data_IF_706755398597
#
_entry.id   IF_706755398597
#
_cell.length_a   1.000
_cell.length_b   1.000
_cell.length_c   1.000
_cell.angle_alpha   90.00
_cell.angle_beta   90.00
_cell.angle_gamma   90.00
#
_symmetry.space_group_name_H-M   'P 1'
#
loop_
_entity.id
_entity.type
_entity.pdbx_description
1 polymer ?
#
# COMPACT_ATOMS: atom_id res chain seq x y z
N UNK A 1 11.54 -6.35 44.57
CA UNK A 1 10.92 -5.79 45.08
C UNK A 1 10.86 -4.64 43.73
N UNK A 2 11.94 -4.36 43.95
CA UNK A 2 11.85 -2.62 42.88
C UNK A 2 11.28 -2.82 41.65
N UNK A 3 10.97 -4.00 40.72
CA UNK A 3 10.30 -4.03 39.45
C UNK A 3 8.76 -3.44 39.95
N UNK A 4 8.43 -4.49 40.96
CA UNK A 4 6.85 -3.81 41.06
C UNK A 4 6.42 -2.63 41.60
N UNK A 5 7.20 -1.82 42.36
CA UNK A 5 6.88 -0.41 42.82
C UNK A 5 6.92 0.36 41.63
N UNK A 6 7.85 0.12 41.01
CA UNK A 6 8.29 1.13 39.46
C UNK A 6 6.89 0.84 38.64
N UNK A 7 6.53 -0.30 38.29
CA UNK A 7 5.52 -0.86 37.41
C UNK A 7 4.02 0.51 37.69
N UNK A 8 3.84 -0.33 39.38
CA UNK A 8 2.61 0.49 39.69
C UNK A 8 2.29 2.15 39.74
N UNK A 9 3.70 2.95 39.89
CA UNK A 9 3.83 4.62 39.78
C UNK A 9 3.88 4.57 38.18
N UNK A 10 4.68 3.81 36.76
CA UNK A 10 4.10 4.08 35.96
C UNK A 10 2.55 3.83 35.64
N UNK A 11 1.81 2.76 35.60
CA UNK A 11 0.27 2.77 36.16
C UNK A 11 -0.38 3.44 36.47
N UNK A 12 0.00 4.83 37.41
CA UNK A 12 -0.82 5.89 37.89
C UNK A 12 -0.24 6.99 36.97
N UNK A 13 0.94 7.20 36.38
CA UNK A 13 1.40 8.10 35.91
C UNK A 13 0.68 7.84 34.41
N UNK A 14 0.68 7.39 34.21
CA UNK A 14 -0.53 6.77 32.74
C UNK A 14 -1.83 6.93 32.73
N UNK A 15 -2.46 6.75 34.07
CA UNK A 15 -3.97 6.68 33.96
C UNK A 15 -3.90 8.59 33.99
N UNK A 16 -3.15 9.26 34.66
CA UNK A 16 -3.40 10.64 35.22
C UNK A 16 -3.12 11.26 33.88
N UNK A 17 -1.92 11.20 32.86
CA UNK A 17 -2.08 11.63 31.62
C UNK A 17 -3.01 11.51 30.74
N UNK A 18 -3.79 10.17 31.11
CA UNK A 18 -5.27 9.67 29.91
C UNK A 18 -6.05 10.64 30.45
N UNK A 19 -6.65 10.73 32.37
CA UNK A 19 -7.45 11.42 32.42
C UNK A 19 -7.06 12.70 32.54
N UNK A 20 -5.80 13.25 32.03
CA UNK A 20 -6.01 14.68 31.95
C UNK A 20 -6.60 14.84 30.18
N UNK A 21 -5.82 14.44 29.73
CA UNK A 21 -6.22 14.78 27.62
C UNK A 21 -7.69 14.26 27.63
N UNK A 22 -8.63 13.68 28.47
CA UNK A 22 -9.83 13.29 28.65
C UNK A 22 -10.53 14.42 28.98
N UNK A 23 -10.16 15.41 30.12
CA UNK A 23 -10.88 16.56 30.63
C UNK A 23 -10.58 17.38 29.74
N UNK A 24 -9.14 17.32 28.95
CA UNK A 24 -8.89 18.85 28.04
C UNK A 24 -9.68 18.27 26.50
N UNK A 25 -10.24 17.56 26.15
CA UNK A 25 -11.22 17.04 25.12
C UNK A 25 -12.67 17.47 25.41
N UNK A 26 -12.65 17.46 26.34
CA UNK A 26 -14.09 17.85 26.47
C UNK A 26 -14.27 19.47 26.72
N UNK A 27 -13.30 20.36 27.27
CA UNK A 27 -12.90 21.38 27.97
C UNK A 27 -12.64 21.93 26.21
N UNK A 28 -12.38 21.02 25.66
CA UNK A 28 -11.56 21.99 24.19
C UNK A 28 -12.60 23.24 23.84
N UNK A 29 -13.95 23.28 23.17
CA UNK A 29 -15.01 24.37 22.88
C UNK A 29 -15.00 25.46 23.60
N UNK A 30 -14.23 25.44 25.17
CA UNK A 30 -14.35 26.34 25.92
C UNK A 30 -13.09 27.17 26.01
N UNK A 31 -11.86 26.85 25.01
CA UNK A 31 -10.32 27.00 25.71
C UNK A 31 -10.32 28.65 24.35
N UNK A 32 -9.59 29.55 24.94
CA UNK A 32 -9.07 30.62 24.43
C UNK A 32 -7.93 30.11 22.96
N UNK A 33 -8.13 30.64 21.97
CA UNK A 33 -7.68 30.59 20.88
C UNK A 33 -6.07 30.46 21.11
N UNK A 34 -5.04 31.09 21.89
CA UNK A 34 -3.78 31.43 22.54
C UNK A 34 -3.38 30.03 23.02
N UNK A 35 -3.87 29.28 23.96
CA UNK A 35 -3.68 28.34 24.95
C UNK A 35 -4.25 26.40 24.22
N UNK A 36 -5.44 27.07 23.06
CA UNK A 36 -5.74 26.33 22.51
C UNK A 36 -4.37 26.13 21.30
N UNK A 37 -3.68 26.39 20.82
CA UNK A 37 -2.49 25.93 19.69
C UNK A 37 -1.42 25.37 20.46
N UNK A 38 -1.34 25.96 21.99
CA UNK A 38 -0.40 25.22 22.86
C UNK A 38 -0.64 24.01 22.87
N UNK A 39 -1.91 23.88 23.16
CA UNK A 39 -2.55 22.29 23.89
C UNK A 39 -2.81 21.58 22.48
N UNK A 40 -2.66 21.98 21.22
CA UNK A 40 -2.69 20.98 20.04
C UNK A 40 -1.22 20.80 19.95
N UNK A 41 -0.27 21.43 20.08
CA UNK A 41 0.86 20.99 19.96
C UNK A 41 1.60 19.86 20.90
N UNK A 42 0.99 20.13 22.38
CA UNK A 42 1.28 19.15 22.75
C UNK A 42 0.86 17.55 22.52
N UNK A 43 -0.54 17.85 22.06
CA UNK A 43 -0.96 16.81 21.88
C UNK A 43 -0.89 15.60 20.95
N UNK A 44 0.04 16.61 19.86
CA UNK A 44 0.26 16.39 18.53
C UNK A 44 1.64 15.44 18.81
N UNK A 45 2.65 15.99 19.39
CA UNK A 45 3.74 15.38 20.03
C UNK A 45 3.38 14.23 20.77
N UNK A 46 3.02 13.76 22.14
CA UNK A 46 2.12 12.73 22.74
C UNK A 46 1.50 11.74 21.82
N UNK A 47 0.70 12.11 20.64
CA UNK A 47 0.12 10.78 19.91
C UNK A 47 1.39 10.89 18.85
N UNK A 48 2.27 11.43 18.26
CA UNK A 48 3.50 10.82 17.74
C UNK A 48 3.97 10.19 18.28
N UNK A 49 4.18 9.89 19.57
CA UNK A 49 5.32 8.57 20.34
C UNK A 49 4.24 6.97 20.60
N UNK A 50 3.05 7.50 21.16
CA UNK A 50 1.85 6.56 20.90
C UNK A 50 1.79 5.86 19.75
N UNK A 51 1.55 6.69 18.37
CA UNK A 51 1.84 5.96 17.22
C UNK A 51 2.67 5.21 16.89
N UNK A 52 4.20 5.61 17.38
CA UNK A 52 5.08 4.74 17.66
C UNK A 52 5.15 3.97 18.11
N UNK A 53 4.81 3.99 19.74
CA UNK A 53 4.94 2.10 20.31
C UNK A 53 3.47 1.27 19.60
N UNK A 54 2.61 1.49 18.82
CA UNK A 54 1.55 1.44 18.62
C UNK A 54 1.96 0.52 17.20
N UNK A 55 2.66 1.25 16.17
CA UNK A 55 3.57 0.62 14.55
C UNK A 55 4.25 -0.37 15.52
N UNK A 56 5.53 -0.43 15.90
CA UNK A 56 6.43 -0.82 16.68
C UNK A 56 5.54 -2.39 17.08
N UNK A 57 4.50 -2.08 18.00
CA UNK A 57 3.85 -3.46 18.41
C UNK A 57 2.89 -4.04 17.27
N UNK A 58 2.58 -3.46 16.86
CA UNK A 58 2.07 -3.78 15.34
C UNK A 58 2.41 -4.58 14.62
N UNK A 59 3.80 -4.15 14.22
CA UNK A 59 4.36 -5.39 13.58
C UNK A 59 5.20 -6.10 14.23
N UNK A 60 4.89 -6.53 15.67
CA UNK A 60 5.23 -7.55 16.62
C UNK A 60 4.16 -8.55 16.87
N UNK A 61 2.91 -8.27 16.79
CA UNK A 61 1.26 -8.57 16.96
C UNK A 61 0.71 -8.88 15.96
N UNK A 62 1.19 -8.41 14.72
CA UNK A 62 0.69 -8.90 13.64
C UNK A 62 0.37 -10.17 12.94
N UNK A 63 -0.80 -10.71 12.70
CA UNK A 63 -0.97 -11.86 11.85
C UNK A 63 1.24 -11.94 11.35
N UNK A 64 1.77 -13.28 11.88
CA UNK A 64 2.75 -13.66 10.76
C UNK A 64 2.24 -13.23 9.42
N UNK A 65 3.00 -12.76 8.82
CA UNK A 65 2.88 -12.12 7.39
C UNK A 65 2.43 -13.69 6.70
N UNK A 66 1.10 -13.61 6.17
CA UNK A 66 1.20 -15.48 5.67
C UNK A 66 1.86 -15.22 4.29
N UNK A 67 3.07 -15.69 3.90
CA UNK A 67 3.40 -16.15 2.70
C UNK A 67 2.07 -15.91 1.73
N UNK A 68 2.02 -15.50 0.82
CA UNK A 68 0.67 -15.57 -0.28
C UNK A 68 0.69 -17.29 -0.52
N UNK A 69 -0.48 -17.51 -0.49
CA UNK A 69 -0.13 -18.75 -0.84
C UNK A 69 -0.18 -19.29 -2.45
N UNK A 70 0.71 -19.77 -2.40
CA UNK A 70 1.09 -20.62 -4.33
C UNK A 70 -0.03 -21.76 -4.68
N UNK A 71 -0.67 -21.42 -5.66
CA UNK A 71 -1.79 -22.24 -6.02
C UNK A 71 -0.93 -23.36 -6.86
N UNK A 72 -1.77 -23.89 -7.07
CA UNK A 72 -1.28 -25.01 -7.89
C UNK A 72 -0.95 -24.82 -9.35
N UNK A 73 0.38 -25.27 -9.67
CA UNK A 73 0.62 -24.73 -11.24
C UNK A 73 1.07 -23.43 -10.89
N UNK A 74 1.12 -22.82 -10.03
CA UNK A 74 2.45 -21.47 -9.94
C UNK A 74 3.72 -22.20 -9.47
N UNK A 75 4.46 -21.61 -10.29
CA UNK A 75 6.24 -22.04 -9.61
C UNK A 75 6.60 -20.57 -8.98
N UNK A 76 6.04 -19.27 -8.80
CA UNK A 76 6.30 -18.05 -8.14
C UNK A 76 5.59 -17.41 -7.85
N UNK A 77 5.46 -16.51 -6.82
CA UNK A 77 4.62 -16.01 -5.90
C UNK A 77 5.27 -14.86 -4.93
N UNK A 78 4.66 -13.69 -5.09
CA UNK A 78 4.93 -12.59 -4.85
C UNK A 78 4.03 -11.15 -3.87
N UNK A 79 3.91 -10.84 -3.06
CA UNK A 79 3.22 -9.58 -2.18
C UNK A 79 4.43 -8.99 -2.00
N UNK A 80 4.25 -7.66 -2.49
CA UNK A 80 5.09 -5.98 -1.96
C UNK A 80 4.99 -5.99 -0.73
N UNK A 81 6.08 -4.91 0.07
CA UNK A 81 6.72 -5.12 1.44
C UNK A 81 5.62 -4.21 1.54
N UNK A 82 4.66 -3.27 1.06
CA UNK A 82 4.07 -2.42 1.72
C UNK A 82 2.39 -3.20 2.54
N UNK A 83 2.58 -4.61 2.00
CA UNK A 83 1.29 -5.25 2.14
C UNK A 83 1.94 -6.25 2.74
N UNK A 84 2.78 -6.51 3.48
CA UNK A 84 3.67 -7.76 4.36
C UNK A 84 4.13 -6.67 5.94
N UNK A 85 5.00 -5.78 5.68
CA UNK A 85 5.39 -5.45 7.05
C UNK A 85 5.14 -3.60 7.08
N UNK A 86 4.60 -3.74 8.26
CA UNK A 86 4.57 -1.74 8.58
C UNK A 86 6.16 -0.96 7.88
N UNK A 87 5.57 -0.14 7.27
CA UNK A 87 6.56 1.02 6.25
C UNK A 87 6.94 1.69 7.30
N UNK A 88 8.63 2.24 7.42
CA UNK A 88 9.01 3.34 8.72
C UNK A 88 8.04 4.47 8.39
N UNK A 89 7.45 4.76 7.20
CA UNK A 89 6.40 6.03 7.52
C UNK A 89 5.41 5.66 6.87
N UNK A 90 3.93 6.05 7.62
CA UNK A 90 2.74 4.91 7.50
C UNK A 90 1.94 5.80 6.71
N UNK A 91 2.69 7.42 5.61
CA UNK A 91 1.52 7.93 5.11
C UNK A 91 2.58 9.18 4.33
N UNK A 92 1.96 9.35 3.05
CA UNK A 92 2.82 10.60 2.59
C UNK A 92 2.36 11.28 1.87
N UNK A 93 2.69 12.26 1.48
CA UNK A 93 1.55 13.53 0.58
C UNK A 93 2.70 13.00 -1.16
N UNK A 94 2.00 13.39 -2.02
CA UNK A 94 2.47 13.06 -3.34
C UNK A 94 2.27 14.43 -3.89
N UNK A 95 3.72 14.99 -3.87
CA UNK A 95 4.48 16.33 -4.15
C UNK A 95 4.83 16.77 -5.26
N UNK A 96 5.38 15.82 -6.31
CA UNK A 96 5.69 15.66 -7.22
C UNK A 96 5.79 14.81 -8.16
N UNK A 97 6.18 14.00 -9.32
CA UNK A 97 5.89 13.64 -10.40
C UNK A 97 6.43 11.90 -10.27
N UNK A 98 6.94 11.92 -9.06
CA UNK A 98 7.23 10.52 -8.04
C UNK A 98 7.37 11.00 -6.98
N UNK A 99 6.70 9.76 -6.33
CA UNK A 99 7.03 9.42 -4.53
C UNK A 99 7.32 7.96 -4.20
N UNK A 100 8.54 8.38 -3.82
CA UNK A 100 8.57 6.54 -3.58
C UNK A 100 8.26 6.44 -1.86
N UNK A 101 7.53 5.26 -1.88
CA UNK A 101 6.78 4.57 -1.16
C UNK A 101 7.74 3.38 -0.06
N UNK A 102 7.98 2.74 -0.59
CA UNK A 102 9.09 1.73 -0.43
C UNK A 102 9.78 1.33 -1.51
N UNK A 103 11.05 0.02 -1.42
CA UNK A 103 12.04 -0.09 -2.18
C UNK A 103 11.26 -0.65 -3.71
N UNK A 104 10.04 -1.17 -3.49
CA UNK A 104 9.69 -1.84 -4.24
C UNK A 104 8.07 -1.35 -4.79
N UNK A 105 7.97 -0.17 -4.66
CA UNK A 105 6.53 0.79 -4.44
C UNK A 105 6.96 2.05 -4.79
N UNK A 106 6.74 2.87 -5.40
CA UNK A 106 6.51 4.20 -6.11
C UNK A 106 5.27 4.63 -6.41
N UNK A 107 4.68 5.92 -6.56
CA UNK A 107 3.85 6.52 -6.64
C UNK A 107 4.31 7.47 -7.92
N UNK A 108 3.30 7.92 -9.04
CA UNK A 108 3.77 8.64 -10.12
C UNK A 108 2.25 9.29 -10.36
N UNK A 109 2.12 10.34 -10.85
CA UNK A 109 0.95 11.45 -11.29
C UNK A 109 1.63 12.96 -11.69
N UNK A 110 1.11 12.91 -12.39
CA UNK A 110 0.82 14.37 -13.05
C UNK A 110 0.01 15.47 -13.15
N UNK A 111 -0.58 15.05 -12.14
CA UNK A 111 -1.37 15.97 -11.06
C UNK A 111 -0.62 17.36 -10.18
N UNK A 112 -1.30 18.81 -10.57
CA UNK A 112 -0.24 19.59 -9.91
C UNK A 112 -0.80 20.10 -8.54
N UNK A 113 -1.84 19.88 -8.22
CA UNK A 113 -2.61 19.80 -7.09
C UNK A 113 -1.51 19.85 -5.84
N UNK A 114 -0.93 18.79 -5.74
CA UNK A 114 -0.50 18.30 -4.67
C UNK A 114 -1.52 17.01 -3.57
N UNK A 115 -2.55 17.18 -4.33
CA UNK A 115 -3.44 16.23 -3.44
C UNK A 115 -3.91 14.86 -2.99
N UNK A 116 -2.76 14.19 -2.96
CA UNK A 116 -2.79 13.10 -3.64
C UNK A 116 -2.12 12.52 -1.98
N UNK A 117 -2.08 11.84 -1.50
CA UNK A 117 -2.04 11.18 -0.03
C UNK A 117 -2.05 9.90 -0.21
N UNK A 118 -1.46 8.86 0.46
CA UNK A 118 -1.18 7.52 0.61
C UNK A 118 -0.68 7.17 1.86
N UNK A 119 -1.61 6.35 2.54
CA UNK A 119 -1.11 5.70 3.83
C UNK A 119 -1.49 4.57 4.06
N UNK A 120 -0.38 3.78 4.33
CA UNK A 120 -0.63 2.39 5.02
C UNK A 120 -1.45 2.23 5.89
N UNK A 121 -2.34 1.42 6.12
CA UNK A 121 -3.46 1.01 6.86
C UNK A 121 -3.45 -0.30 7.24
N UNK A 122 -3.93 -1.04 8.55
CA UNK A 122 -3.78 -2.26 8.84
C UNK A 122 -5.55 -2.69 8.38
N UNK A 123 -4.85 -3.83 7.90
CA UNK A 123 -6.08 -4.67 7.65
C UNK A 123 -6.46 -5.56 8.93
N UNK A 124 -7.82 -5.69 8.95
CA UNK A 124 -8.55 -6.23 10.14
C UNK A 124 -9.85 -6.58 9.96
N UNK A 125 -10.44 -7.23 8.36
CA UNK A 125 -10.91 -7.88 8.27
C UNK A 125 -10.73 -9.67 8.34
N UNK A 126 -11.60 -10.63 8.74
CA UNK A 126 -11.27 -11.65 9.05
C UNK A 126 -11.14 -12.45 7.76
N UNK A 127 -11.09 -12.21 6.30
CA UNK A 127 -11.17 -12.45 5.13
C UNK A 127 -9.44 -11.93 4.72
N UNK A 128 -9.12 -10.94 5.65
CA UNK A 128 -7.94 -9.93 4.84
C UNK A 128 -6.84 -11.25 5.31
N UNK A 129 -6.02 -11.21 4.31
CA UNK A 129 -4.80 -12.16 4.26
C UNK A 129 -3.41 -11.11 4.17
N UNK A 130 -3.40 -10.36 3.51
CA UNK A 130 -2.36 -9.30 4.22
C UNK A 130 -1.96 -8.43 5.38
N UNK A 131 -1.78 -8.27 6.33
CA UNK A 131 -1.57 -7.78 7.57
C UNK A 131 -2.13 -6.58 7.28
N UNK A 132 -1.91 -5.35 5.98
CA UNK A 132 -1.60 -4.15 5.78
C UNK A 132 -1.93 -4.24 4.42
N UNK A 133 -3.00 -2.84 4.05
CA UNK A 133 -3.31 -2.48 2.82
C UNK A 133 -2.61 -1.29 3.21
N UNK A 134 -3.23 -0.62 1.95
CA UNK A 134 -2.79 0.59 1.16
C UNK A 134 -3.64 1.74 0.77
N UNK A 135 -4.10 2.56 1.44
CA UNK A 135 -5.04 3.71 1.22
C UNK A 135 -4.62 4.96 -0.16
N UNK A 136 -5.25 5.41 -0.64
CA UNK A 136 -4.61 6.66 -1.96
C UNK A 136 -6.02 7.34 -1.67
N UNK A 137 -6.33 8.42 -1.27
CA UNK A 137 -7.04 9.47 -0.68
C UNK A 137 -6.49 11.04 -1.91
N UNK A 138 -7.25 10.11 -2.58
CA UNK A 138 -7.45 12.06 -4.06
C UNK A 138 -8.33 12.86 -3.71
N UNK A 139 -7.86 13.97 -3.74
CA UNK A 139 -9.23 15.44 -3.22
C UNK A 139 -9.52 16.12 -4.40
N UNK A 140 -8.30 17.08 -4.89
CA UNK A 140 -8.19 17.48 -6.74
C UNK A 140 -7.55 16.31 -7.65
N UNK A 141 -8.13 16.57 -8.63
CA UNK A 141 -7.13 15.43 -9.66
C UNK A 141 -7.11 16.49 -11.03
N UNK A 142 -5.97 16.97 -11.46
CA UNK A 142 -5.92 17.84 -12.74
C UNK A 142 -5.00 17.08 -13.83
N UNK A 143 -4.91 15.74 -13.53
CA UNK A 143 -3.91 15.16 -14.27
C UNK A 143 -4.67 14.20 -15.45
N UNK A 144 -3.63 13.59 -15.64
CA UNK A 144 -4.16 12.71 -16.83
C UNK A 144 -3.83 11.13 -16.49
N UNK A 145 -2.85 10.76 -15.56
CA UNK A 145 -1.75 9.45 -15.14
C UNK A 145 -1.75 9.57 -13.79
N UNK A 146 -2.34 8.12 -12.67
CA UNK A 146 -2.05 8.17 -12.02
C UNK A 146 -1.90 6.59 -11.51
N UNK A 147 -0.54 6.76 -11.22
CA UNK A 147 -0.32 5.02 -10.85
C UNK A 147 0.44 5.19 -9.62
N UNK A 148 0.55 3.74 -9.28
CA UNK A 148 1.52 2.80 -8.25
C UNK A 148 1.89 1.86 -9.19
N UNK A 149 3.37 2.02 -9.56
CA UNK A 149 4.32 1.23 -9.63
C UNK A 149 5.20 0.26 -9.16
N UNK A 150 4.87 -0.92 -8.99
CA UNK A 150 5.40 -2.21 -8.50
C UNK A 150 6.70 -3.11 -8.59
N UNK A 151 7.72 -2.78 -8.68
CA UNK A 151 8.89 -3.29 -9.17
C UNK A 151 9.01 -4.70 -8.42
N UNK A 152 8.81 -5.49 -9.82
CA UNK A 152 8.90 -7.19 -9.90
C UNK A 152 10.56 -7.37 -9.23
N UNK A 153 10.41 -8.29 -8.25
CA UNK A 153 12.15 -8.62 -7.27
C UNK A 153 12.19 -9.49 -8.82
N UNK A 154 13.88 -9.88 -8.08
CA UNK A 154 14.67 -10.71 -9.53
C UNK A 154 14.43 -12.23 -9.20
N UNK A 155 13.72 -12.88 -8.60
CA UNK A 155 13.32 -14.44 -8.59
C UNK A 155 11.78 -13.93 -9.81
N UNK A 156 11.10 -12.94 -10.33
CA UNK A 156 10.02 -12.84 -11.04
C UNK A 156 10.62 -12.74 -12.40
N UNK A 157 11.70 -12.39 -12.84
CA UNK A 157 12.25 -11.81 -13.95
C UNK A 157 13.45 -13.18 -14.15
N UNK A 158 13.88 -13.75 -13.02
CA UNK A 158 15.16 -14.62 -13.19
C UNK A 158 14.34 -16.26 -14.23
N UNK A 159 14.96 -16.60 -15.45
CA UNK A 159 13.85 -17.64 -16.55
C UNK A 159 12.49 -17.27 -16.78
N UNK A 160 12.14 -16.27 -16.90
CA UNK A 160 11.22 -15.58 -17.51
C UNK A 160 11.18 -15.83 -18.93
N UNK A 161 10.21 -16.55 -19.65
CA UNK A 161 10.21 -16.55 -21.07
C UNK A 161 8.34 -16.57 -21.61
N UNK A 162 8.13 -16.83 -23.11
CA UNK A 162 7.08 -16.44 -23.59
C UNK A 162 5.97 -17.32 -22.76
N UNK A 163 6.53 -18.70 -22.60
CA UNK A 163 5.70 -19.35 -22.00
C UNK A 163 5.23 -20.00 -20.72
N UNK A 164 5.27 -18.42 -20.35
CA UNK A 164 4.83 -18.09 -19.00
C UNK A 164 3.40 -16.93 -18.56
N UNK A 165 2.79 -17.33 -17.73
CA UNK A 165 1.58 -16.18 -17.51
C UNK A 165 1.84 -15.55 -16.18
N UNK A 166 2.27 -14.31 -16.35
CA UNK A 166 1.93 -13.86 -15.17
C UNK A 166 0.18 -12.84 -14.71
N UNK A 167 0.14 -13.32 -13.50
CA UNK A 167 -1.13 -13.05 -12.66
C UNK A 167 -1.28 -12.48 -11.44
N UNK A 168 -2.45 -11.15 -11.79
CA UNK A 168 -2.08 -10.21 -10.84
C UNK A 168 -3.35 -10.22 -9.92
N UNK A 169 -3.28 -10.25 -8.39
CA UNK A 169 -4.56 -10.55 -7.73
C UNK A 169 -4.62 -9.32 -6.94
N UNK A 170 -5.89 -8.67 -6.75
CA UNK A 170 -6.16 -7.17 -6.40
C UNK A 170 -7.26 -7.47 -5.62
N UNK A 171 -7.03 -7.22 -3.96
CA UNK A 171 -8.36 -6.52 -3.64
C UNK A 171 -8.60 -5.48 -3.29
N UNK A 172 -9.42 -4.71 -4.12
CA UNK A 172 -9.86 -3.03 -3.97
C UNK A 172 -11.31 -2.97 -3.11
N UNK A 173 -11.08 -1.92 -2.46
CA UNK A 173 -12.23 -1.26 -1.82
C UNK A 173 -12.04 0.28 -2.40
N UNK A 174 -13.19 0.71 -2.86
CA UNK A 174 -13.13 2.52 -3.42
C UNK A 174 -14.43 2.86 -3.04
N UNK A 175 -14.39 4.72 -2.68
CA UNK A 175 -15.99 5.07 -2.26
C UNK A 175 -16.65 5.24 -3.62
N UNK A 176 -16.00 5.39 -4.98
CA UNK A 176 -16.48 4.69 -6.10
C UNK A 176 -15.88 4.29 -6.92
N UNK A 177 -17.30 3.26 -7.96
CA UNK A 177 -16.63 2.80 -8.92
C UNK A 177 -15.69 3.44 -9.86
N UNK A 178 -14.45 3.60 -10.03
CA UNK A 178 -13.59 3.79 -11.23
C UNK A 178 -13.01 2.77 -11.98
N UNK A 179 -12.78 3.34 -13.35
CA UNK A 179 -11.68 2.37 -13.95
C UNK A 179 -10.50 2.41 -13.75
N UNK A 180 -9.72 1.05 -13.73
CA UNK A 180 -8.53 0.70 -13.29
C UNK A 180 -8.04 -0.20 -14.05
N UNK A 181 -6.74 -0.20 -14.37
CA UNK A 181 -6.09 -0.92 -15.01
C UNK A 181 -4.50 -1.48 -14.35
N UNK A 182 -4.07 -2.88 -15.35
CA UNK A 182 -2.71 -3.14 -15.08
C UNK A 182 -1.74 -3.49 -15.74
N UNK A 183 -0.58 -2.87 -15.76
CA UNK A 183 0.03 -2.62 -16.89
C UNK A 183 1.66 -3.70 -16.96
N UNK A 184 1.90 -4.49 -17.58
CA UNK A 184 3.20 -4.79 -16.65
C UNK A 184 4.17 -4.61 -17.89
N UNK A 185 5.05 -4.00 -17.34
CA UNK A 185 6.35 -3.53 -18.04
C UNK A 185 7.17 -4.57 -17.98
N UNK A 186 7.85 -4.77 -19.40
CA UNK A 186 9.35 -6.18 -19.45
C UNK A 186 10.46 -5.31 -20.05
N UNK A 187 11.11 -5.03 -19.57
CA UNK A 187 12.82 -4.72 -19.94
C UNK A 187 13.42 -5.33 -20.37
N UNK A 188 13.66 -5.19 -21.76
CA UNK A 188 14.65 -6.34 -22.26
C UNK A 188 15.16 -5.58 -23.50
N UNK A 189 16.56 -5.46 -23.31
CA UNK A 189 18.52 -4.49 -23.86
C UNK A 189 17.35 -3.46 -23.21
N UNK A 190 17.13 -2.36 -24.31
CA UNK A 190 16.85 -1.00 -24.84
C UNK A 190 15.62 -0.62 -24.96
N UNK A 191 14.78 -2.00 -25.51
CA UNK A 191 13.03 -1.88 -25.29
C UNK A 191 12.27 -2.41 -24.20
N UNK A 192 10.95 -2.05 -23.92
CA UNK A 192 10.05 -2.34 -23.22
C UNK A 192 9.25 -2.66 -23.76
N UNK A 193 8.81 -4.25 -23.69
CA UNK A 193 7.01 -4.49 -23.99
C UNK A 193 6.07 -4.11 -22.87
N UNK A 194 4.90 -3.62 -23.08
CA UNK A 194 3.72 -3.19 -22.38
C UNK A 194 2.41 -3.87 -22.63
N UNK A 195 2.15 -4.87 -21.46
CA UNK A 195 0.56 -5.37 -21.86
C UNK A 195 0.12 -4.54 -20.73
N UNK A 196 -1.20 -4.47 -21.24
CA UNK A 196 -2.41 -3.54 -20.32
C UNK A 196 -3.72 -4.55 -20.27
N UNK A 197 -4.03 -4.69 -18.92
CA UNK A 197 -5.50 -5.44 -18.79
C UNK A 197 -6.08 -4.41 -18.00
N UNK A 198 -7.83 -4.50 -18.06
CA UNK A 198 -8.28 -4.03 -17.50
C UNK A 198 -8.87 -4.44 -15.91
N UNK A 199 -9.18 -3.57 -15.60
CA UNK A 199 -9.37 -4.53 -14.03
C UNK A 199 -11.08 -4.14 -13.77
N UNK A 200 -11.67 -5.00 -13.62
CA UNK A 200 -13.38 -4.79 -14.14
C UNK A 200 -13.60 -3.84 -12.98
N UNK A 201 -14.34 -3.25 -13.18
CA UNK A 201 -14.94 -1.89 -12.38
C UNK A 201 -15.70 -1.95 -11.66
N UNK A 202 -15.29 -1.83 -10.17
CA UNK A 202 -15.94 -2.59 -8.63
C UNK A 202 -15.50 -1.67 -7.55
N UNK A 203 -16.16 -1.12 -6.58
CA UNK A 203 -16.51 -0.88 -5.74
C UNK A 203 -15.30 -1.22 -4.60
N UNK A 204 -16.06 -2.46 -4.43
CA UNK A 204 -15.44 -3.43 -3.91
C UNK A 204 -15.24 -5.06 -4.18
N UNK A 205 -14.18 -5.48 -3.97
CA UNK A 205 -13.50 -6.83 -4.19
C UNK A 205 -12.13 -7.74 -4.75
N UNK A 206 -12.39 -8.75 -5.07
CA UNK A 206 -10.89 -8.98 -5.38
C UNK A 206 -11.18 -9.23 -7.33
N UNK A 207 -10.00 -8.36 -7.59
CA UNK A 207 -9.96 -8.57 -9.14
C UNK A 207 -8.96 -9.00 -9.77
N UNK A 208 -8.78 -9.67 -10.99
CA UNK A 208 -7.33 -10.17 -11.14
C UNK A 208 -7.02 -9.76 -12.57
N UNK A 209 -6.09 -9.29 -12.82
CA UNK A 209 -5.35 -9.32 -14.46
C UNK A 209 -4.44 -10.74 -14.85
N UNK A 210 -4.67 -10.99 -15.92
CA UNK A 210 -3.75 -11.80 -16.63
C UNK A 210 -3.24 -11.58 -17.41
N UNK A 211 -1.58 -12.09 -17.68
CA UNK A 211 -1.21 -11.27 -18.82
C UNK A 211 -0.12 -12.54 -19.53
N UNK A 212 -0.50 -12.98 -20.68
CA UNK A 212 -0.07 -14.38 -21.28
C UNK A 212 1.40 -13.65 -22.27
N UNK A 213 2.19 -14.25 -21.58
CA UNK A 213 3.68 -13.52 -22.56
C UNK A 213 4.04 -14.04 -23.91
N UNK A 214 3.11 -14.31 -24.45
CA UNK A 214 3.36 -15.47 -25.73
C UNK A 214 2.95 -14.20 -26.56
N UNK A 215 2.19 -13.21 -25.93
CA UNK A 215 1.62 -12.13 -26.23
C UNK A 215 2.28 -10.71 -26.29
N UNK A 216 3.11 -10.40 -25.52
CA UNK A 216 3.92 -9.68 -24.97
C UNK A 216 4.65 -8.83 -25.95
N UNK A 217 4.89 -9.06 -26.91
CA UNK A 217 5.77 -8.86 -27.96
C UNK A 217 7.38 -8.86 -27.91
N UNK A 218 7.32 -9.75 -26.42
CA UNK A 218 8.76 -9.87 -26.05
C UNK A 218 9.58 -10.14 -27.57
N UNK A 219 11.12 -8.98 -27.44
CA UNK A 219 11.98 -9.81 -28.27
C UNK A 219 13.16 -11.23 -27.82
N UNK A 220 14.28 -10.98 -28.77
CA UNK A 220 15.00 -11.98 -28.56
C UNK A 220 15.72 -11.67 -27.15
N UNK A 221 16.08 -10.79 -26.52
CA UNK A 221 16.77 -10.62 -25.47
C UNK A 221 16.25 -11.05 -24.31
N UNK A 222 16.87 -11.99 -23.43
CA UNK A 222 15.71 -11.46 -21.86
C UNK A 222 15.28 -10.88 -21.19
N UNK A 223 14.33 -10.80 -20.78
CA UNK A 223 13.84 -9.73 -19.84
C UNK A 223 15.08 -9.61 -18.31
N UNK A 224 15.47 -8.01 -18.24
CA UNK A 224 16.80 -7.92 -17.08
C UNK A 224 15.19 -7.63 -15.84
N UNK A 225 14.28 -6.45 -16.21
CA UNK A 225 13.67 -5.66 -15.30
C UNK A 225 12.26 -5.73 -15.68
N UNK A 226 11.05 -5.98 -14.66
CA UNK A 226 9.97 -5.81 -14.89
C UNK A 226 9.15 -5.29 -13.31
N UNK A 227 8.28 -4.18 -14.06
CA UNK A 227 7.78 -3.55 -13.31
C UNK A 227 5.84 -3.46 -13.58
N UNK A 228 4.93 -3.56 -12.57
CA UNK A 228 3.31 -3.69 -12.89
C UNK A 228 3.14 -2.47 -12.35
N UNK A 229 1.91 -1.77 -13.54
CA UNK A 229 1.98 -0.44 -12.82
C UNK A 229 0.25 -0.59 -12.86
N UNK A 230 -0.18 -0.17 -11.28
CA UNK A 230 -1.81 -0.35 -11.32
C UNK A 230 -2.03 1.29 -11.88
N UNK A 231 -2.81 1.52 -12.92
CA UNK A 231 -3.42 2.89 -13.27
C UNK A 231 -5.00 2.86 -12.79
N UNK A 232 -5.32 4.28 -12.38
CA UNK A 232 -6.43 4.43 -11.93
C UNK A 232 -6.73 6.12 -12.08
N UNK A 233 -7.97 6.11 -13.37
CA UNK A 233 -8.24 6.81 -13.51
C UNK A 233 -9.50 7.42 -13.25
N UNK A 234 -9.63 8.87 -13.57
CA UNK A 234 -10.76 9.85 -12.69
C UNK A 234 -10.76 9.58 -11.35
N UNK A 235 -9.61 9.64 -11.17
CA UNK A 235 -9.69 9.61 -9.10
C UNK A 235 -9.99 10.92 -8.67
N UNK A 236 -10.26 11.84 -8.73
CA UNK A 236 -10.72 12.74 -7.96
C UNK A 236 -12.07 12.80 -7.32
N UNK A 237 -11.56 13.09 -5.93
CA UNK A 237 -12.54 13.20 -4.99
C UNK A 237 -13.14 11.50 -4.40
N UNK A 238 -11.83 10.74 -4.45
CA UNK A 238 -11.72 9.34 -3.87
C UNK A 238 -11.19 8.90 -3.55
N UNK A 239 -11.36 8.06 -2.43
CA UNK A 239 -10.53 7.30 -1.68
C UNK A 239 -10.41 5.73 -2.37
N UNK A 240 -9.27 5.18 -2.87
CA UNK A 240 -8.94 3.94 -3.10
C UNK A 240 -8.03 3.17 -2.20
N UNK A 241 -8.65 2.32 -1.46
CA UNK A 241 -7.56 0.85 -0.90
C UNK A 241 -7.30 -0.21 -1.40
N UNK A 242 -6.25 -0.36 -1.16
CA UNK A 242 -5.81 -1.65 -2.08
C UNK A 242 -5.42 -2.65 -0.78
N UNK A 243 -6.09 -3.54 -0.14
CA UNK A 243 -6.20 -4.46 0.91
C UNK A 243 -4.97 -5.39 0.73
N UNK A 244 -5.19 -6.04 -0.59
CA UNK A 244 -4.27 -6.89 -1.04
C UNK A 244 -3.72 -6.47 -2.47
N UNK A 245 -2.22 -7.26 -2.68
CA UNK A 245 -1.86 -7.72 -3.95
C UNK A 245 -0.62 -8.24 -4.21
N UNK A 246 -0.93 -9.24 -4.66
CA UNK A 246 -0.41 -10.65 -4.77
C UNK A 246 -0.29 -10.84 -6.59
N UNK A 247 1.36 -10.92 -6.83
CA UNK A 247 1.73 -11.44 -7.94
C UNK A 247 1.78 -12.84 -8.33
N UNK A 248 1.89 -13.29 -9.22
CA UNK A 248 2.52 -14.79 -9.23
C UNK A 248 2.56 -15.10 -10.94
N UNK A 249 3.58 -16.26 -10.97
CA UNK A 249 3.99 -16.82 -12.32
C UNK A 249 3.52 -18.27 -12.81
N UNK A 250 3.23 -18.71 -13.80
CA UNK A 250 2.85 -20.19 -13.83
C UNK A 250 3.28 -20.59 -14.97
N UNK A 251 4.13 -21.60 -15.25
CA UNK A 251 4.18 -21.39 -16.96
C UNK A 251 2.85 -21.91 -17.60
N UNK A 252 2.69 -21.23 -18.97
CA UNK A 252 1.67 -22.11 -19.75
C UNK A 252 1.64 -23.56 -19.84
N UNK A 253 0.29 -24.19 -19.70
CA UNK A 253 -0.24 -25.40 -20.26
C UNK A 253 0.21 -25.64 -21.42
N UNK A 254 0.46 -26.74 -21.86
CA UNK A 254 1.07 -27.43 -23.05
C UNK A 254 -0.18 -27.82 -23.56
N UNK A 255 -0.78 -27.45 -24.72
CA UNK A 255 -1.86 -27.74 -25.79
C UNK A 255 -1.86 -29.08 -26.48
#
# INVERSE_FOLDING_TARGET
>A
MAGRIGTLINRWHLRRAAQHWAAQAEAVSGIELAPLHRLRGEAKAMRRQIDRVLQAAEARLGPVAALPRMALGTDWVWRPDVWRRACREAGVIATGARTAVSDDLALYHDCPLGEIALRQTRNRGEADRAPFGLSLDVFGFQGSFLSLALTLPEPAVSGLTLRHLIEVQVVIESDVSLPAFARLNLQHGPNVAQVVSALPTMASGLTVAAFDLAYAGLGQRPVTKAWLDLIFNDPAMTRVTLRDVVVSRRPRAEL
#
